data_IF_817748599216
#
_entry.id   IF_817748599216
#
_cell.length_a   1.000
_cell.length_b   1.000
_cell.length_c   1.000
_cell.angle_alpha   90.00
_cell.angle_beta   90.00
_cell.angle_gamma   90.00
#
_symmetry.space_group_name_H-M   'P 1'
#
loop_
_entity.id
_entity.type
_entity.pdbx_description
1 polymer ?
#
# COMPACT_ATOMS: atom_id res chain seq x y z
N UNK A 1 -9.41 -13.21 11.71
CA UNK A 1 -9.22 -13.85 11.12
C UNK A 1 -8.12 -14.23 11.25
N UNK A 2 -6.97 -14.51 11.77
CA UNK A 2 -5.91 -14.46 11.35
C UNK A 2 -4.93 -15.20 12.73
N UNK A 3 -5.52 -16.20 13.34
CA UNK A 3 -4.65 -16.75 14.38
C UNK A 3 -3.54 -17.59 14.29
N UNK A 4 -2.76 -17.37 13.22
CA UNK A 4 -1.37 -17.88 13.29
C UNK A 4 -0.41 -17.15 12.69
N UNK A 5 -0.45 -15.58 12.04
CA UNK A 5 -0.02 -14.41 11.26
C UNK A 5 0.66 -15.38 10.27
N UNK A 6 0.17 -16.24 9.68
CA UNK A 6 1.24 -16.63 8.27
C UNK A 6 0.23 -16.06 6.99
N UNK A 7 -0.22 -15.30 6.71
CA UNK A 7 -0.31 -14.68 6.03
C UNK A 7 -0.07 -13.44 5.46
N UNK A 8 0.85 -12.85 4.27
CA UNK A 8 1.05 -11.66 3.61
C UNK A 8 0.43 -11.29 2.71
N UNK A 9 -0.43 -9.98 3.57
CA UNK A 9 -1.18 -9.35 1.94
C UNK A 9 -0.75 -8.28 1.17
N UNK A 10 -0.44 -8.59 0.01
CA UNK A 10 0.15 -7.86 -1.36
C UNK A 10 -0.94 -7.03 -1.79
N UNK A 11 -0.61 -5.76 -1.99
CA UNK A 11 -1.70 -4.82 -2.68
C UNK A 11 -1.11 -3.84 -3.57
N UNK A 12 -1.41 -3.15 -4.19
CA UNK A 12 -1.39 -2.48 -5.29
C UNK A 12 -2.27 -1.08 -5.32
N UNK A 13 -1.59 0.11 -5.37
CA UNK A 13 -2.84 1.31 -5.85
C UNK A 13 -3.08 1.12 -7.04
N UNK A 14 -3.04 0.65 -7.90
CA UNK A 14 -2.85 0.32 -9.76
C UNK A 14 -4.39 0.63 -9.58
N UNK A 15 -4.93 -0.29 -9.14
CA UNK A 15 -6.60 -0.27 -9.50
C UNK A 15 -7.34 0.25 -8.87
N UNK A 16 -6.75 1.19 -7.74
CA UNK A 16 -7.47 2.18 -6.66
C UNK A 16 -7.16 3.86 -6.69
N UNK A 17 -6.50 4.10 -8.09
CA UNK A 17 -5.68 5.57 -8.20
C UNK A 17 -5.67 5.26 -9.37
N UNK A 18 -4.48 4.69 -10.06
CA UNK A 18 -3.85 5.39 -11.23
C UNK A 18 -2.67 4.14 -11.77
N UNK A 19 -2.44 3.22 -12.65
CA UNK A 19 -1.48 2.44 -13.00
C UNK A 19 0.07 3.26 -12.69
N UNK A 20 0.56 4.58 -13.04
CA UNK A 20 1.61 5.25 -13.37
C UNK A 20 2.40 5.59 -11.90
N UNK A 21 1.27 5.49 -10.95
CA UNK A 21 1.74 5.75 -9.73
C UNK A 21 3.06 4.54 -9.05
N UNK A 22 2.59 3.23 -9.66
CA UNK A 22 3.69 2.14 -9.36
C UNK A 22 4.14 2.43 -7.83
N UNK A 23 2.92 2.34 -7.09
CA UNK A 23 3.04 1.98 -5.32
C UNK A 23 2.30 0.69 -4.98
N UNK A 24 3.03 0.06 -4.16
CA UNK A 24 2.07 -0.91 -3.92
C UNK A 24 2.49 -1.50 -2.38
N UNK A 25 1.70 -1.98 -1.59
CA UNK A 25 1.61 -2.13 0.06
C UNK A 25 1.73 -3.48 0.15
N UNK A 26 2.48 -3.83 1.40
CA UNK A 26 2.47 -5.21 2.16
C UNK A 26 1.73 -5.15 3.63
N UNK A 27 1.34 -6.04 3.87
CA UNK A 27 0.94 -5.97 5.26
C UNK A 27 1.37 -7.34 5.71
N UNK A 28 2.88 -7.73 6.44
CA UNK A 28 3.67 -8.76 6.75
C UNK A 28 3.21 -9.44 8.36
N UNK A 29 3.57 -10.59 8.58
CA UNK A 29 3.23 -10.99 9.61
C UNK A 29 4.47 -9.93 10.87
N UNK A 30 3.77 -9.67 11.87
CA UNK A 30 4.59 -9.43 13.06
C UNK A 30 6.23 -9.97 12.94
N UNK A 31 6.44 -11.11 13.18
CA UNK A 31 7.83 -12.20 13.55
C UNK A 31 9.06 -11.52 11.93
N UNK A 32 7.76 -11.20 11.09
CA UNK A 32 8.60 -10.99 9.38
C UNK A 32 9.20 -9.61 9.16
N UNK A 33 8.62 -8.90 9.72
CA UNK A 33 8.78 -7.27 9.71
C UNK A 33 10.45 -6.73 9.88
N UNK A 34 11.03 -7.95 9.81
CA UNK A 34 12.46 -7.26 10.16
C UNK A 34 13.20 -7.73 8.82
N UNK A 35 12.99 -8.76 8.44
CA UNK A 35 13.43 -9.35 7.45
C UNK A 35 12.84 -8.85 6.14
N UNK A 36 11.49 -7.98 6.03
CA UNK A 36 11.57 -7.70 5.12
C UNK A 36 12.17 -5.80 4.85
N UNK A 37 12.43 -5.26 6.43
CA UNK A 37 12.95 -4.26 6.47
C UNK A 37 14.71 -3.98 5.79
N UNK A 38 15.26 -5.26 5.95
CA UNK A 38 16.25 -5.57 5.86
C UNK A 38 16.75 -5.85 4.22
N UNK A 39 15.39 -6.81 3.45
CA UNK A 39 15.39 -6.38 1.87
C UNK A 39 15.33 -5.52 1.65
N UNK A 40 14.21 -4.37 2.10
CA UNK A 40 13.63 -3.41 1.17
C UNK A 40 14.67 -2.00 1.58
N UNK A 41 15.64 -2.04 2.89
CA UNK A 41 16.48 -1.31 2.75
C UNK A 41 17.98 -1.39 1.64
N UNK A 42 18.12 -2.39 1.51
CA UNK A 42 18.63 -3.07 0.15
C UNK A 42 18.56 -2.71 -1.35
N UNK A 43 16.72 -2.68 -1.66
CA UNK A 43 16.45 -2.35 -2.48
C UNK A 43 16.29 -0.97 -3.08
N UNK A 44 16.61 -0.68 -3.80
CA UNK A 44 16.08 0.73 -4.04
C UNK A 44 14.86 1.33 -4.32
N UNK A 45 13.91 1.91 -3.42
CA UNK A 45 12.31 2.21 -3.38
C UNK A 45 12.17 3.20 -5.16
N UNK A 46 11.92 2.75 -6.44
CA UNK A 46 11.66 2.97 -7.15
C UNK A 46 10.25 4.23 -7.29
N UNK A 47 9.63 4.19 -6.13
CA UNK A 47 8.97 5.19 -6.02
C UNK A 47 9.40 6.88 -5.68
N UNK A 48 9.33 7.88 -6.60
CA UNK A 48 9.81 8.90 -6.13
C UNK A 48 8.98 9.90 -4.96
N UNK A 49 9.73 10.36 -4.21
CA UNK A 49 9.46 10.82 -2.75
C UNK A 49 8.22 11.49 -2.94
N UNK A 50 8.11 12.82 -3.95
CA UNK A 50 6.79 13.59 -3.86
C UNK A 50 5.33 12.60 -3.63
N UNK A 51 5.77 11.08 -4.74
CA UNK A 51 4.45 10.82 -4.60
C UNK A 51 3.69 9.78 -3.49
N UNK A 52 5.27 9.54 -2.67
CA UNK A 52 5.22 8.86 -1.30
C UNK A 52 4.78 10.21 -0.48
N UNK A 53 4.78 11.14 -0.73
CA UNK A 53 4.25 12.18 0.29
C UNK A 53 3.16 12.37 0.55
N UNK A 54 2.73 12.75 -1.24
CA UNK A 54 0.94 12.93 -1.76
C UNK A 54 0.26 12.04 -0.82
N UNK A 55 0.78 10.80 -1.17
CA UNK A 55 -0.14 9.23 -0.49
C UNK A 55 -0.01 9.65 0.30
N UNK A 56 0.90 9.96 1.22
CA UNK A 56 0.99 9.83 2.92
C UNK A 56 -0.33 11.04 3.49
N UNK A 57 -0.34 11.90 2.56
CA UNK A 57 -1.25 13.03 2.78
C UNK A 57 -2.59 12.61 2.41
N UNK A 58 -2.61 12.19 1.35
CA UNK A 58 -3.74 11.56 0.98
C UNK A 58 -4.82 10.67 1.61
N UNK A 59 -3.53 10.30 2.31
CA UNK A 59 -4.16 8.91 3.26
C UNK A 59 -4.52 9.44 4.39
N UNK A 60 -3.35 10.31 4.99
CA UNK A 60 -3.97 10.64 6.47
C UNK A 60 -5.27 12.05 6.51
N UNK A 61 -5.39 12.70 5.57
CA UNK A 61 -6.45 13.34 5.29
C UNK A 61 -7.75 12.61 5.04
N UNK A 62 -7.98 11.50 4.69
CA UNK A 62 -9.22 10.03 4.75
C UNK A 62 -9.84 10.66 3.15
N UNK A 63 -8.91 11.02 2.42
CA UNK A 63 -9.32 11.21 1.07
C UNK A 63 -9.18 10.01 0.31
N UNK A 64 -8.38 9.28 0.38
CA UNK A 64 -8.49 7.50 0.26
C UNK A 64 -9.81 6.83 0.05
N UNK A 65 -9.94 6.80 1.25
CA UNK A 65 -10.95 6.44 1.90
C UNK A 65 -12.66 6.64 0.93
N UNK A 66 -12.90 7.95 0.83
CA UNK A 66 -13.47 8.53 0.23
C UNK A 66 -13.42 8.36 -1.37
N UNK A 67 -12.24 8.35 -1.84
CA UNK A 67 -12.28 8.09 -3.04
C UNK A 67 -12.90 6.01 -3.80
N UNK A 68 -12.16 5.30 -2.38
CA UNK A 68 -12.36 4.24 -3.10
C UNK A 68 -13.70 3.79 -2.31
N UNK A 69 -14.64 4.70 -1.73
CA UNK A 69 -16.11 4.75 -1.33
C UNK A 69 -16.95 4.59 -2.61
N UNK A 70 -16.63 6.17 -3.31
CA UNK A 70 -16.96 6.58 -5.10
C UNK A 70 -16.39 5.06 -6.08
N UNK A 71 -15.35 5.09 -6.01
CA UNK A 71 -15.03 3.72 -6.79
C UNK A 71 -15.76 2.15 -6.93
N UNK A 72 -15.93 1.88 -5.68
CA UNK A 72 -17.26 0.70 -5.28
C UNK A 72 -18.41 0.67 -6.05
N UNK A 73 -18.70 1.82 -5.88
CA UNK A 73 -20.17 2.35 -6.26
C UNK A 73 -20.47 1.86 -8.15
N UNK A 74 -18.79 2.27 -8.98
CA UNK A 74 -18.92 1.88 -10.15
C UNK A 74 -18.60 0.22 -10.69
N UNK A 75 -18.63 -0.33 -9.54
CA UNK A 75 -18.21 -1.72 -10.22
C UNK A 75 -18.71 -2.62 -9.66
N UNK A 76 -20.31 -2.27 -8.82
CA UNK A 76 -21.11 -2.40 -8.63
C UNK A 76 -22.32 -3.46 -9.56
#
# INVERSE_FOLDING_TARGET
LDAPQRVIYAGTFSKSMFPALRTAWLVVPTPLVARFHQTAERQSCTVPTLWQQTLADFIQQGHFWRHLKKMRASYS
#
